data_IF_087510527555
#
_entry.id   IF_087510527555
#
_cell.length_a   1.000
_cell.length_b   1.000
_cell.length_c   1.000
_cell.angle_alpha   90.00
_cell.angle_beta   90.00
_cell.angle_gamma   90.00
#
_symmetry.space_group_name_H-M   'P 1'
#
loop_
_entity.id
_entity.type
_entity.pdbx_description
1 polymer ?
#
# COMPACT_ATOMS: atom_id res chain seq x y z
N UNK A 1 -6.83 16.68 -6.35
CA UNK A 1 -5.15 15.78 -6.67
C UNK A 1 -5.24 14.82 -6.56
N UNK A 2 -5.16 13.64 -7.38
CA UNK A 2 -5.24 11.83 -7.69
C UNK A 2 -4.29 11.84 -6.87
N UNK A 3 -3.39 11.95 -5.49
CA UNK A 3 -2.46 11.03 -5.62
C UNK A 3 -2.86 9.61 -5.83
N UNK A 4 -2.26 9.24 -6.40
CA UNK A 4 -1.47 7.93 -6.90
C UNK A 4 -1.13 6.56 -5.52
N UNK A 5 -1.42 6.01 -5.01
CA UNK A 5 -0.87 5.19 -4.21
C UNK A 5 0.03 4.45 -4.30
N UNK A 6 1.04 4.73 -3.40
CA UNK A 6 2.48 4.86 -3.74
C UNK A 6 2.60 3.24 -2.36
N UNK A 7 2.89 1.86 -2.74
CA UNK A 7 3.03 0.87 -1.97
C UNK A 7 4.49 1.15 -0.96
N UNK A 8 4.12 0.58 -0.28
CA UNK A 8 5.46 0.81 1.00
C UNK A 8 6.57 -0.13 0.62
N UNK A 9 7.78 0.19 1.34
CA UNK A 9 8.76 -0.30 1.37
C UNK A 9 8.89 -1.46 2.38
N UNK A 10 9.83 -2.53 2.38
CA UNK A 10 9.37 -3.12 3.38
C UNK A 10 10.10 -2.49 4.73
N UNK A 11 10.78 -1.81 4.64
CA UNK A 11 11.10 -1.05 5.74
C UNK A 11 10.42 0.05 6.25
N UNK A 12 9.36 0.67 5.45
CA UNK A 12 8.19 1.67 5.61
C UNK A 12 7.05 0.70 6.48
N UNK A 13 6.84 -0.48 5.88
CA UNK A 13 5.79 -1.54 6.21
C UNK A 13 6.20 -1.81 8.10
N UNK A 14 7.43 -2.25 8.22
CA UNK A 14 7.60 -2.59 9.70
C UNK A 14 7.79 -1.32 10.50
N UNK A 15 7.77 0.50 9.99
CA UNK A 15 7.31 0.96 10.81
C UNK A 15 5.39 1.18 10.61
N UNK A 16 5.09 1.07 9.60
CA UNK A 16 3.52 1.09 9.41
C UNK A 16 3.15 -0.26 10.62
N UNK A 17 3.52 -1.26 10.82
CA UNK A 17 3.24 -2.32 11.57
C UNK A 17 3.41 -1.68 13.01
N UNK A 18 4.16 -1.04 13.87
CA UNK A 18 4.00 -0.72 15.14
C UNK A 18 2.74 0.92 15.13
N UNK A 19 2.91 1.25 14.09
CA UNK A 19 1.96 2.51 14.12
C UNK A 19 0.03 1.89 13.68
N UNK A 20 0.04 0.31 13.21
CA UNK A 20 -1.35 -0.28 13.43
C UNK A 20 -1.38 -1.02 14.62
N UNK A 21 -0.41 -1.45 15.21
CA UNK A 21 -0.65 -2.28 16.28
C UNK A 21 -1.09 -1.23 17.72
N UNK A 22 -0.90 0.45 17.57
CA UNK A 22 -1.15 1.61 18.31
C UNK A 22 -2.35 2.22 17.18
N UNK A 23 -3.80 1.99 17.71
CA UNK A 23 -4.72 2.62 17.02
C UNK A 23 -4.95 4.51 17.39
N UNK A 24 -4.82 4.28 18.86
CA UNK A 24 -4.88 5.35 19.45
C UNK A 24 -3.83 6.72 19.56
N UNK A 25 -2.69 5.87 18.66
CA UNK A 25 -1.60 6.72 18.43
C UNK A 25 -0.31 6.35 19.20
N UNK A 26 0.60 6.36 18.44
CA UNK A 26 1.57 5.89 19.32
C UNK A 26 3.20 7.45 19.43
N UNK A 27 3.71 7.51 20.20
CA UNK A 27 5.12 8.89 20.44
C UNK A 27 5.95 8.33 19.54
N UNK A 28 6.69 8.87 19.16
CA UNK A 28 7.95 8.89 17.90
C UNK A 28 9.05 8.71 19.19
N UNK A 29 9.32 8.95 20.04
CA UNK A 29 10.15 7.94 21.01
C UNK A 29 9.93 6.72 21.34
N UNK A 30 8.62 6.03 21.48
CA UNK A 30 8.47 5.15 21.39
C UNK A 30 8.51 4.06 20.21
N UNK A 31 8.26 4.26 19.03
CA UNK A 31 8.26 3.86 17.60
C UNK A 31 10.20 4.15 17.51
N UNK A 32 10.57 4.81 18.18
CA UNK A 32 12.06 5.16 17.53
C UNK A 32 12.64 4.03 18.36
N UNK A 33 12.39 3.53 19.75
CA UNK A 33 12.75 2.66 20.30
C UNK A 33 12.53 0.89 19.68
N UNK A 34 11.90 0.56 18.91
CA UNK A 34 11.76 -0.42 18.48
C UNK A 34 12.67 -0.51 17.14
N UNK A 35 13.23 0.50 16.99
CA UNK A 35 14.11 0.07 15.45
C UNK A 35 15.58 0.59 15.48
N UNK A 36 16.54 -0.33 14.83
CA UNK A 36 17.89 -0.02 14.95
C UNK A 36 18.38 0.78 14.29
N UNK A 37 18.17 1.21 13.51
CA UNK A 37 18.27 2.45 12.49
C UNK A 37 18.77 3.59 12.94
N UNK A 38 19.47 4.44 12.61
CA UNK A 38 19.84 5.86 12.87
C UNK A 38 18.63 7.06 13.00
N UNK A 39 18.31 7.59 14.15
CA UNK A 39 17.35 8.45 14.10
C UNK A 39 16.97 9.29 12.66
N UNK A 40 17.96 9.25 11.99
CA UNK A 40 17.72 10.35 10.78
C UNK A 40 17.17 9.59 9.09
N UNK A 41 17.36 8.31 9.84
CA UNK A 41 16.86 7.34 8.58
C UNK A 41 14.87 6.90 9.08
N UNK A 42 15.16 6.80 10.86
CA UNK A 42 13.64 6.71 11.55
C UNK A 42 12.81 8.23 11.40
N UNK A 43 13.22 9.02 11.21
CA UNK A 43 12.58 9.98 11.13
C UNK A 43 12.50 10.51 9.62
N UNK A 44 13.24 9.92 8.61
CA UNK A 44 12.39 9.94 6.92
C UNK A 44 11.34 9.08 6.96
N UNK A 45 11.34 7.86 7.07
CA UNK A 45 10.58 6.95 7.07
C UNK A 45 8.96 7.28 7.49
N UNK A 46 9.47 8.01 8.89
CA UNK A 46 7.71 8.66 9.46
C UNK A 46 7.40 9.41 8.38
N UNK A 47 8.45 10.23 7.91
CA UNK A 47 7.97 11.51 7.11
C UNK A 47 6.99 10.92 6.06
N UNK A 48 7.92 10.26 5.47
CA UNK A 48 7.40 9.02 4.38
C UNK A 48 5.65 8.60 3.87
N UNK A 49 5.88 8.11 5.54
CA UNK A 49 4.49 7.38 5.49
C UNK A 49 3.02 8.16 5.73
N UNK A 50 3.75 9.53 6.47
CA UNK A 50 2.45 10.64 5.90
C UNK A 50 2.40 11.29 4.97
N UNK A 51 3.91 11.31 4.30
CA UNK A 51 3.68 11.80 2.65
C UNK A 51 3.14 10.97 1.63
N UNK A 52 2.59 9.51 2.38
CA UNK A 52 2.29 8.84 1.24
C UNK A 52 1.13 9.00 1.78
N UNK A 53 0.37 9.67 2.89
CA UNK A 53 -1.09 8.97 3.42
C UNK A 53 -1.25 7.94 4.45
N UNK A 54 -0.43 6.96 4.82
CA UNK A 54 -0.06 5.97 5.65
C UNK A 54 -0.89 6.42 6.88
N UNK A 55 0.15 7.40 7.39
CA UNK A 55 -0.07 7.43 8.94
C UNK A 55 -0.13 9.59 8.62
N UNK A 56 -0.79 9.55 10.06
CA UNK A 56 -1.04 11.46 10.62
C UNK A 56 0.20 11.41 11.51
N UNK A 57 0.85 12.78 11.50
CA UNK A 57 1.18 13.19 12.63
C UNK A 57 0.48 14.02 13.55
N UNK A 58 0.42 14.21 14.40
CA UNK A 58 -0.17 15.46 15.58
C UNK A 58 1.21 15.93 16.32
N UNK A 59 1.32 17.06 16.64
CA UNK A 59 2.62 17.79 17.43
C UNK A 59 1.84 18.29 18.57
N UNK A 60 2.56 17.48 19.89
CA UNK A 60 1.10 18.27 21.23
C UNK A 60 2.78 18.56 21.98
N UNK A 61 3.09 20.09 21.67
CA UNK A 61 4.17 20.64 22.43
C UNK A 61 5.47 20.19 21.70
N UNK A 62 6.14 19.75 23.31
CA UNK A 62 7.29 18.85 22.91
C UNK A 62 7.13 17.40 22.14
N UNK A 63 6.00 16.89 22.23
CA UNK A 63 5.83 14.86 21.92
C UNK A 63 4.97 15.24 20.51
N UNK A 64 5.51 14.49 19.76
CA UNK A 64 5.14 14.15 17.97
C UNK A 64 4.32 12.30 18.82
N UNK A 65 3.47 12.69 18.47
CA UNK A 65 2.43 11.12 18.09
C UNK A 65 2.23 11.06 16.68
N UNK A 66 2.22 9.85 16.27
CA UNK A 66 1.79 9.49 15.08
C UNK A 66 0.50 8.26 14.87
N UNK A 67 -0.64 8.74 13.97
CA UNK A 67 -1.71 7.36 13.86
C UNK A 67 -2.30 7.18 12.85
N UNK A 68 -2.07 5.72 12.56
CA UNK A 68 -2.84 5.03 11.31
C UNK A 68 -3.82 6.26 10.52
N UNK A 69 -3.74 6.53 9.29
CA UNK A 69 -4.49 6.94 9.01
C UNK A 69 -5.17 6.28 7.82
N UNK A 70 -5.04 5.36 7.18
CA UNK A 70 -5.07 4.31 6.61
C UNK A 70 -5.25 3.06 7.62
N UNK A 71 -5.95 1.50 7.98
CA UNK A 71 -5.96 1.00 8.33
C UNK A 71 -4.66 -0.44 8.17
N UNK A 72 -4.43 -1.59 8.58
CA UNK A 72 -4.05 -2.82 7.60
C UNK A 72 -5.15 -2.72 6.39
N UNK A 73 -6.27 -3.38 6.63
CA UNK A 73 -7.10 -3.55 5.51
C UNK A 73 -7.13 -3.07 4.40
N UNK A 74 -7.72 -1.54 5.27
CA UNK A 74 -7.66 -0.75 4.01
C UNK A 74 -6.24 -0.49 3.00
N UNK A 75 -5.16 -0.93 3.49
CA UNK A 75 -3.94 -0.99 2.52
C UNK A 75 -3.55 -1.95 2.18
N UNK A 76 -4.08 -3.37 2.30
CA UNK A 76 -4.18 -4.30 1.58
C UNK A 76 -4.95 -4.59 0.68
N UNK A 77 -6.12 -3.93 0.67
CA UNK A 77 -7.38 -3.70 -0.42
C UNK A 77 -6.65 -2.55 -1.52
N UNK A 78 -6.02 -1.44 -1.34
CA UNK A 78 -5.48 -0.70 -1.84
C UNK A 78 -4.15 -1.45 -2.98
N UNK A 79 -4.07 -2.38 -2.30
CA UNK A 79 -2.69 -3.18 -2.85
C UNK A 79 -3.17 -3.97 -3.92
N UNK A 80 -4.37 -4.85 -3.39
CA UNK A 80 -5.28 -5.59 -4.62
C UNK A 80 -5.31 -4.70 -5.56
N UNK A 81 -6.55 -3.69 -5.28
CA UNK A 81 -7.14 -3.05 -6.72
C UNK A 81 -5.82 -2.60 -7.69
N UNK A 82 -4.51 -2.20 -7.20
CA UNK A 82 -3.40 -1.76 -7.97
C UNK A 82 -3.32 -3.13 -8.77
N UNK A 83 -2.57 -4.48 -8.21
CA UNK A 83 -2.56 -5.51 -9.01
C UNK A 83 -3.36 -6.25 -9.72
N UNK A 84 -4.97 -5.86 -9.69
CA UNK A 84 -5.72 -6.46 -10.84
C UNK A 84 -5.37 -5.06 -12.01
N UNK A 85 -5.48 -3.70 -11.70
CA UNK A 85 -5.22 -2.61 -12.84
C UNK A 85 -4.26 -3.43 -13.74
N UNK A 86 -2.56 -3.77 -13.27
CA UNK A 86 -1.58 -4.07 -13.83
C UNK A 86 -1.98 -5.53 -14.27
N UNK A 87 -2.89 -6.05 -13.88
CA UNK A 87 -3.05 -7.79 -14.68
C UNK A 87 -4.10 -6.96 -16.28
N UNK A 88 -4.99 -6.08 -15.94
CA UNK A 88 -5.67 -6.00 -17.21
C UNK A 88 -4.50 -5.08 -18.18
N UNK A 89 -3.69 -4.13 -17.93
CA UNK A 89 -2.44 -3.23 -18.57
C UNK A 89 -1.73 -4.23 -19.31
N UNK A 90 -1.29 -5.46 -18.74
CA UNK A 90 -0.46 -6.60 -19.18
C UNK A 90 -1.36 -7.50 -20.40
N UNK A 91 -2.39 -7.61 -20.05
CA UNK A 91 -3.80 -8.73 -21.05
C UNK A 91 -4.13 -7.66 -22.07
N UNK A 92 -4.10 -6.44 -21.68
CA UNK A 92 -4.40 -5.51 -23.10
C UNK A 92 -2.98 -5.06 -24.26
N UNK A 93 -2.03 -4.85 -23.21
CA UNK A 93 -0.59 -5.07 -23.83
C UNK A 93 -0.28 -6.27 -24.76
N UNK A 94 -0.59 -7.36 -23.98
CA UNK A 94 -0.24 -8.87 -24.87
C UNK A 94 -1.41 -8.80 -26.13
N UNK A 95 -2.65 -8.68 -26.05
CA UNK A 95 -3.30 -8.74 -26.78
C UNK A 95 -3.36 -7.35 -28.18
N UNK A 96 -2.81 -6.25 -27.63
CA UNK A 96 -2.42 -5.22 -28.60
C UNK A 96 -1.29 -6.00 -30.39
N UNK A 97 -0.47 -6.63 -29.38
CA UNK A 97 0.49 -6.74 -30.16
C UNK A 97 -0.02 -8.36 -30.87
N UNK A 98 -1.00 -8.92 -30.24
CA UNK A 98 -1.44 -10.61 -31.45
C UNK A 98 -2.81 -9.84 -31.36
N UNK A 99 -3.74 -9.63 -32.52
CA UNK A 99 -4.73 -9.61 -32.36
C UNK A 99 -5.52 -11.18 -32.35
N UNK A 100 -6.26 -10.94 -31.38
CA UNK A 100 -6.70 -12.00 -31.21
C UNK A 100 -8.00 -12.25 -32.24
N UNK A 101 -8.34 -13.65 -32.48
CA UNK A 101 -9.70 -13.78 -33.46
C UNK A 101 -11.07 -14.41 -32.70
N UNK A 102 -11.89 -14.30 -32.74
CA UNK A 102 -12.60 -14.32 -32.05
C UNK A 102 -13.25 -15.65 -31.13
N UNK A 103 -12.57 -17.10 -31.80
CA UNK A 103 -12.19 -17.91 -30.86
C UNK A 103 -11.43 -17.86 -29.56
N UNK A 104 -10.36 -17.33 -29.76
CA UNK A 104 -9.28 -16.92 -28.62
C UNK A 104 -9.80 -16.03 -27.83
N UNK A 105 -10.78 -15.04 -27.95
CA UNK A 105 -11.30 -13.94 -27.28
C UNK A 105 -12.35 -15.23 -26.37
N UNK A 106 -13.23 -15.92 -26.95
CA UNK A 106 -14.00 -16.57 -26.40
C UNK A 106 -13.28 -17.63 -25.05
N UNK A 107 -12.67 -18.49 -25.55
CA UNK A 107 -11.59 -19.23 -24.80
C UNK A 107 -11.05 -18.39 -23.48
N UNK A 108 -10.56 -16.90 -23.71
CA UNK A 108 -10.07 -16.19 -22.25
C UNK A 108 -11.69 -15.69 -21.47
N UNK A 109 -12.71 -15.66 -22.00
CA UNK A 109 -13.79 -15.14 -21.51
C UNK A 109 -14.31 -16.94 -20.90
N UNK A 110 -14.46 -17.64 -21.24
CA UNK A 110 -14.57 -19.08 -20.32
C UNK A 110 -13.81 -18.81 -19.30
N UNK A 111 -12.37 -18.76 -19.20
CA UNK A 111 -11.62 -19.28 -18.51
C UNK A 111 -11.87 -18.29 -17.27
N UNK A 112 -12.29 -16.73 -17.65
CA UNK A 112 -12.20 -16.07 -16.59
C UNK A 112 -13.88 -16.13 -15.90
N UNK A 113 -14.71 -16.84 -16.70
CA UNK A 113 -15.84 -17.22 -15.93
C UNK A 113 -15.63 -17.93 -14.65
N UNK A 114 -14.68 -18.86 -15.19
CA UNK A 114 -14.38 -20.14 -14.22
C UNK A 114 -13.72 -20.00 -13.31
N UNK A 115 -12.99 -18.39 -12.81
CA UNK A 115 -12.46 -17.93 -11.86
C UNK A 115 -13.37 -17.87 -11.02
N UNK A 116 -15.02 -17.10 -10.89
CA UNK A 116 -15.65 -16.30 -10.44
C UNK A 116 -16.45 -17.81 -9.47
N UNK A 117 -16.29 -18.27 -10.15
CA UNK A 117 -17.09 -19.77 -9.43
C UNK A 117 -16.63 -20.59 -8.28
N UNK A 118 -14.96 -20.22 -7.45
CA UNK A 118 -14.28 -20.23 -6.70
C UNK A 118 -14.27 -19.40 -5.96
#
# INVERSE_FOLDING_TARGET
>A
MNQEFKRLSKTELEFMKVIWDNPDGILSESIFQNFKQARTTQSNVLRTLVQKGCAEVVKEGLHTRYFPKLSQEEYEELLSKQKVGKLEGIILSFFQKKKLNDKEIDEVKEFLEQLKDE
#
